data_IF_797628410585
#
_entry.id   IF_797628410585
#
_cell.length_a   1.000
_cell.length_b   1.000
_cell.length_c   1.000
_cell.angle_alpha   90.00
_cell.angle_beta   90.00
_cell.angle_gamma   90.00
#
_symmetry.space_group_name_H-M   'P 1'
#
loop_
_entity.id
_entity.type
_entity.pdbx_description
1 polymer ?
#
# COMPACT_ATOMS: atom_id res chain seq x y z
N UNK A 1 3.28 -16.61 -4.08
CA UNK A 1 4.82 -15.30 -3.12
C UNK A 1 4.63 -15.73 -1.95
N UNK A 2 6.03 -15.41 -1.02
CA UNK A 2 5.93 -15.55 -0.01
C UNK A 2 5.56 -14.20 0.79
N UNK A 3 4.21 -14.02 1.10
CA UNK A 3 4.43 -12.81 1.44
C UNK A 3 5.42 -12.45 3.42
N UNK A 4 6.45 -12.75 3.53
CA UNK A 4 7.13 -12.53 4.54
C UNK A 4 7.97 -11.55 4.50
N UNK A 5 6.79 -11.10 5.34
CA UNK A 5 7.10 -9.25 6.07
C UNK A 5 8.11 -9.27 7.09
N UNK A 6 9.08 -10.10 7.66
CA UNK A 6 10.38 -9.99 8.11
C UNK A 6 11.07 -8.28 8.54
N UNK A 7 10.72 -7.87 9.29
CA UNK A 7 12.16 -6.62 9.84
C UNK A 7 12.72 -6.07 8.69
N UNK A 8 12.46 -4.87 7.61
CA UNK A 8 12.04 -3.52 8.77
C UNK A 8 11.00 -3.01 9.17
N UNK A 9 10.27 -3.27 8.38
CA UNK A 9 8.86 -2.83 7.65
C UNK A 9 8.02 -3.41 8.22
N UNK A 10 7.07 -3.47 9.46
CA UNK A 10 5.99 -4.16 9.70
C UNK A 10 4.74 -4.22 9.31
N UNK A 11 3.72 -4.84 8.52
CA UNK A 11 2.90 -5.11 7.79
C UNK A 11 2.01 -3.91 8.48
N UNK A 12 1.36 -3.68 9.59
CA UNK A 12 1.00 -2.25 9.94
C UNK A 12 1.44 -0.95 9.48
N UNK A 13 2.81 -1.14 9.31
CA UNK A 13 3.37 0.39 9.22
C UNK A 13 3.53 0.36 7.03
N UNK A 14 3.31 -0.44 6.85
CA UNK A 14 2.51 -0.61 5.34
C UNK A 14 1.43 -0.44 5.15
N UNK A 15 0.43 -1.38 5.79
CA UNK A 15 -0.72 -1.58 5.27
C UNK A 15 -1.30 -0.26 5.84
N UNK A 16 -1.78 0.22 7.09
CA UNK A 16 -2.56 1.01 7.39
C UNK A 16 -1.96 2.26 6.68
N UNK A 17 -0.69 2.70 6.53
CA UNK A 17 -0.61 4.34 6.19
C UNK A 17 -1.48 4.36 4.66
N UNK A 18 -1.21 3.25 3.50
CA UNK A 18 -1.22 3.00 2.37
C UNK A 18 -3.44 2.99 2.45
N UNK A 19 -3.97 2.59 3.09
CA UNK A 19 -5.41 2.17 3.78
C UNK A 19 -6.26 3.32 4.20
N UNK A 20 -5.42 3.77 5.39
CA UNK A 20 -5.69 5.62 5.15
C UNK A 20 -5.71 6.48 4.44
N UNK A 21 -4.11 6.44 3.60
CA UNK A 21 -4.42 7.40 2.59
C UNK A 21 -5.24 7.57 1.84
N UNK A 22 -5.63 6.31 1.24
CA UNK A 22 -6.83 6.06 -0.16
C UNK A 22 -7.96 6.20 0.32
N UNK A 23 -8.28 5.94 1.99
CA UNK A 23 -10.00 6.43 2.61
C UNK A 23 -10.38 7.64 2.16
N UNK A 24 -9.34 8.80 1.99
CA UNK A 24 -9.71 10.23 1.64
C UNK A 24 -8.94 10.83 0.62
N UNK A 25 -9.13 9.64 -0.44
CA UNK A 25 -9.27 9.81 -1.81
C UNK A 25 -9.76 10.06 -2.80
N UNK A 26 -10.83 10.77 -3.50
CA UNK A 26 -12.22 10.87 -4.32
C UNK A 26 -11.93 10.43 -5.54
N UNK A 27 -10.48 9.82 -6.36
CA UNK A 27 -10.42 9.65 -7.31
C UNK A 27 -9.03 8.65 -7.03
N UNK A 28 -8.80 7.79 -7.86
CA UNK A 28 -7.78 6.66 -8.08
C UNK A 28 -6.39 7.20 -8.50
N UNK A 29 -5.52 6.57 -7.43
CA UNK A 29 -4.46 7.18 -7.10
C UNK A 29 -3.28 6.33 -7.81
N UNK A 30 -2.45 6.70 -8.09
CA UNK A 30 -1.22 6.11 -9.37
C UNK A 30 -0.41 5.16 -7.86
N UNK A 31 0.47 4.22 -7.88
CA UNK A 31 1.30 3.71 -6.86
C UNK A 31 2.86 4.66 -6.44
N UNK A 32 2.73 5.79 -7.54
CA UNK A 32 4.13 6.46 -7.11
C UNK A 32 3.36 7.18 -5.87
N UNK A 33 2.17 7.86 -6.07
CA UNK A 33 2.15 9.12 -4.93
C UNK A 33 1.44 8.12 -3.68
N UNK A 34 1.21 7.33 -4.00
CA UNK A 34 0.86 5.97 -2.55
C UNK A 34 2.40 5.66 -2.00
N UNK A 35 3.39 5.83 -2.88
CA UNK A 35 4.70 5.53 -2.33
C UNK A 35 5.12 6.51 -1.60
N UNK A 36 5.24 7.92 -1.67
CA UNK A 36 5.47 9.14 -1.66
C UNK A 36 4.70 9.37 -0.38
N UNK A 37 3.59 9.19 0.45
CA UNK A 37 2.79 9.10 1.09
C UNK A 37 2.95 8.57 2.17
N UNK A 38 3.49 7.03 1.72
CA UNK A 38 3.41 6.12 2.79
C UNK A 38 4.88 6.37 3.20
N UNK A 39 5.76 6.66 2.66
CA UNK A 39 7.30 7.00 3.52
C UNK A 39 7.30 8.39 4.02
N UNK A 40 6.56 9.44 3.53
CA UNK A 40 6.27 10.37 4.29
C UNK A 40 5.12 10.05 6.13
N UNK A 41 4.56 9.20 6.02
CA UNK A 41 3.91 8.93 7.13
C UNK A 41 4.67 8.11 7.93
N UNK A 42 5.86 7.17 7.52
CA UNK A 42 6.36 6.47 8.30
C UNK A 42 7.45 7.19 9.07
N UNK A 43 8.29 8.04 8.28
CA UNK A 43 9.23 9.03 8.42
C UNK A 43 8.36 10.12 9.78
N UNK A 44 7.54 10.86 9.77
CA UNK A 44 6.84 11.53 10.26
C UNK A 44 6.32 10.66 11.89
N UNK A 45 5.90 9.57 11.65
CA UNK A 45 5.56 8.43 12.72
C UNK A 45 6.76 8.71 13.99
N UNK A 46 7.67 8.08 13.16
CA UNK A 46 8.85 7.73 13.62
C UNK A 46 9.59 8.82 14.37
N UNK A 47 9.80 10.16 13.72
CA UNK A 47 10.04 11.13 14.59
C UNK A 47 9.33 11.60 15.48
N UNK A 48 8.18 11.21 15.62
CA UNK A 48 6.97 11.62 16.48
C UNK A 48 7.69 11.37 18.00
N UNK A 49 7.82 9.49 17.85
CA UNK A 49 7.79 8.76 18.88
C UNK A 49 8.97 8.20 19.30
N UNK A 50 10.18 8.21 18.62
CA UNK A 50 11.53 8.63 18.91
C UNK A 50 12.67 9.00 17.98
N UNK A 51 12.73 10.21 18.42
CA UNK A 51 13.32 11.40 17.29
C UNK A 51 14.81 11.46 17.59
N UNK A 52 15.53 10.22 18.58
CA UNK A 52 16.83 9.63 18.19
C UNK A 52 16.76 8.49 17.46
N UNK A 53 16.00 7.91 16.81
CA UNK A 53 16.20 6.54 16.53
C UNK A 53 17.09 6.26 15.58
N UNK A 54 18.27 5.74 16.43
CA UNK A 54 19.32 5.73 15.27
C UNK A 54 18.92 4.46 13.95
N UNK A 55 18.01 3.69 13.91
CA UNK A 55 16.94 2.98 12.84
C UNK A 55 16.99 3.70 11.80
N UNK A 56 15.95 5.02 12.08
CA UNK A 56 15.84 5.63 10.98
C UNK A 56 16.91 6.16 10.12
N UNK A 57 18.09 6.41 10.93
CA UNK A 57 19.17 7.01 10.08
C UNK A 57 20.28 5.38 9.68
N UNK A 58 20.33 4.65 9.97
CA UNK A 58 20.54 3.45 9.29
C UNK A 58 20.05 2.25 8.40
N UNK A 59 18.97 2.81 8.10
CA UNK A 59 18.01 1.97 7.54
C UNK A 59 17.11 2.73 6.45
N UNK A 60 17.17 2.72 4.95
CA UNK A 60 16.64 3.71 3.84
C UNK A 60 15.30 3.14 4.21
N UNK A 61 14.43 3.76 4.34
CA UNK A 61 13.40 3.55 4.49
C UNK A 61 12.42 3.54 3.33
N UNK A 62 12.82 4.59 2.43
CA UNK A 62 12.48 4.58 0.66
C UNK A 62 12.41 3.46 -0.15
N UNK A 63 14.02 2.60 0.24
CA UNK A 63 14.22 1.95 -0.51
C UNK A 63 13.55 0.48 0.02
N UNK A 64 13.38 0.20 1.15
CA UNK A 64 12.44 -0.95 2.01
C UNK A 64 10.83 -0.61 1.08
N UNK A 65 10.26 0.53 1.44
CA UNK A 65 8.87 0.58 1.18
C UNK A 65 8.95 0.47 -0.52
N UNK A 66 9.89 0.92 -0.93
CA UNK A 66 9.91 0.66 -2.75
C UNK A 66 10.03 -0.68 -2.93
N UNK A 67 10.85 -1.85 -2.54
CA UNK A 67 10.90 -3.46 -2.35
C UNK A 67 9.13 -3.85 -1.74
N UNK A 68 8.88 -3.58 -1.16
CA UNK A 68 7.80 -4.15 -0.94
C UNK A 68 6.27 -3.51 -0.76
N UNK A 69 5.94 -2.24 -1.72
CA UNK A 69 5.12 -1.55 -2.11
C UNK A 69 3.81 -2.31 -3.24
N UNK A 70 4.95 -3.23 -4.34
CA UNK A 70 3.76 -4.00 -5.17
C UNK A 70 3.33 -4.92 -4.45
N UNK A 71 3.83 -5.55 -3.64
CA UNK A 71 3.69 -7.34 -3.32
C UNK A 71 1.91 -6.74 -2.21
N UNK A 72 2.50 -5.55 -1.78
CA UNK A 72 1.63 -5.04 -0.40
C UNK A 72 0.21 -4.65 -1.21
N UNK A 73 0.19 -4.25 -2.05
CA UNK A 73 -1.11 -3.75 -2.81
C UNK A 73 -1.47 -5.02 -3.39
N UNK A 74 -0.62 -6.08 -3.97
CA UNK A 74 -1.14 -7.20 -4.11
C UNK A 74 -2.25 -8.31 -3.20
N UNK A 75 -1.27 -7.98 -1.84
CA UNK A 75 -1.72 -8.79 -0.88
C UNK A 75 -3.11 -7.79 -0.78
N UNK A 76 -3.04 -6.58 -0.67
CA UNK A 76 -4.31 -5.63 -0.10
C UNK A 76 -5.70 -6.13 -1.49
N UNK A 77 -5.22 -6.00 -2.08
CA UNK A 77 -6.19 -6.38 -3.86
C UNK A 77 -6.72 -7.86 -3.65
N UNK A 78 -5.83 -8.79 -3.15
CA UNK A 78 -6.06 -10.35 -2.97
C UNK A 78 -7.58 -10.40 -1.98
N UNK A 79 -7.13 -9.76 -0.88
CA UNK A 79 -7.94 -9.48 0.12
C UNK A 79 -9.31 -8.72 0.02
N UNK A 80 -9.37 -8.06 -1.22
CA UNK A 80 -10.49 -6.83 -1.55
C UNK A 80 -10.86 -5.97 -0.99
N UNK A 81 -9.54 -5.80 -0.45
CA UNK A 81 -9.66 -4.12 0.21
C UNK A 81 -9.43 -3.05 -0.79
N UNK A 82 -8.59 -3.32 -1.66
CA UNK A 82 -8.25 -2.15 -2.99
C UNK A 82 -8.61 -2.89 -4.19
N UNK A 83 -8.91 -1.84 -5.12
CA UNK A 83 -8.81 -2.26 -6.74
C UNK A 83 -8.44 -1.51 -7.40
N UNK A 84 -8.03 -1.49 -8.22
CA UNK A 84 -7.07 -1.48 -9.56
C UNK A 84 -8.18 -0.72 -10.64
N UNK A 85 -8.07 -0.01 -11.38
CA UNK A 85 -8.57 0.91 -12.50
C UNK A 85 -7.35 1.53 -13.53
N UNK A 86 -7.43 0.47 -14.76
CA UNK A 86 -6.60 1.34 -15.94
C UNK A 86 -6.94 2.20 -16.48
N UNK A 87 -6.24 3.31 -16.12
CA UNK A 87 -6.61 4.56 -17.27
C UNK A 87 -6.88 4.20 -18.60
N UNK A 88 -8.02 4.92 -19.41
CA UNK A 88 -8.30 4.33 -20.79
C UNK A 88 -6.73 4.59 -22.01
N UNK A 89 -6.34 3.75 -22.49
CA UNK A 89 -4.74 4.01 -22.98
C UNK A 89 -5.27 4.51 -24.17
N UNK A 90 -4.61 5.83 -24.16
CA UNK A 90 -4.26 6.33 -25.63
C UNK A 90 -3.24 5.54 -26.28
N UNK A 91 -3.78 4.55 -27.42
CA UNK A 91 -2.93 3.91 -28.42
C UNK A 91 -2.39 4.60 -29.64
N UNK A 92 -0.84 5.34 -29.54
CA UNK A 92 -0.56 5.88 -30.42
C UNK A 92 0.32 4.57 -31.57
N UNK A 93 0.00 4.63 -32.56
CA UNK A 93 1.24 4.09 -33.31
C UNK A 93 2.34 4.73 -34.04
N UNK A 94 3.62 4.22 -33.94
CA UNK A 94 4.72 5.11 -33.66
C UNK A 94 5.88 3.94 -34.50
N UNK A 95 5.73 4.19 -35.83
CA UNK A 95 6.83 3.33 -36.47
C UNK A 95 7.04 1.90 -36.00
N UNK A 96 5.86 0.85 -36.17
CA UNK A 96 5.53 -0.44 -35.93
C UNK A 96 5.65 -1.00 -34.53
N UNK A 97 5.96 0.17 -33.43
CA UNK A 97 6.10 -0.31 -32.18
C UNK A 97 4.25 0.15 -31.59
N UNK A 98 3.77 -0.55 -30.86
CA UNK A 98 2.73 -0.39 -29.91
C UNK A 98 3.17 -0.15 -29.10
N UNK A 99 3.70 0.98 -28.63
CA UNK A 99 3.64 1.48 -26.63
C UNK A 99 2.07 2.02 -26.04
N UNK A 100 2.38 1.14 -24.98
CA UNK A 100 1.23 0.94 -24.25
C UNK A 100 1.27 1.40 -23.17
N UNK A 101 0.99 2.83 -22.94
CA UNK A 101 1.29 3.74 -21.38
C UNK A 101 0.07 3.82 -20.73
N UNK A 102 -0.35 2.88 -19.44
CA UNK A 102 -1.43 2.82 -18.79
C UNK A 102 -1.00 2.40 -17.43
N UNK A 103 -0.51 3.55 -16.45
CA UNK A 103 -0.06 3.56 -14.88
C UNK A 103 -1.24 2.89 -14.47
N UNK A 104 -1.24 1.90 -13.53
CA UNK A 104 -1.97 1.19 -12.64
C UNK A 104 -2.90 2.57 -11.43
N UNK A 105 -4.38 2.93 -11.34
CA UNK A 105 -4.61 3.69 -10.66
C UNK A 105 -5.07 2.70 -9.12
N UNK A 106 -5.18 2.94 -7.99
CA UNK A 106 -5.56 2.22 -7.37
C UNK A 106 -6.83 3.10 -6.48
N UNK A 107 -7.85 2.24 -5.79
CA UNK A 107 -8.75 2.65 -4.76
C UNK A 107 -9.41 1.80 -3.76
N UNK A 108 -9.70 2.45 -2.88
CA UNK A 108 -10.27 1.82 -2.01
C UNK A 108 -11.72 1.06 -2.40
N UNK A 109 -11.43 -0.23 -1.99
CA UNK A 109 -13.36 -0.70 -1.99
C UNK A 109 -14.06 -0.30 -0.98
N UNK A 110 -15.65 0.10 -1.64
CA UNK A 110 -16.56 0.25 -0.43
C UNK A 110 -16.44 -0.75 0.53
N UNK A 111 -16.34 -1.68 0.51
CA UNK A 111 -16.60 -2.95 1.50
C UNK A 111 -15.30 -2.40 2.70
N UNK A 112 -14.55 -1.89 1.95
CA UNK A 112 -13.11 -1.61 3.07
C UNK A 112 -13.20 -0.37 3.70
N UNK A 113 -13.98 0.43 2.75
CA UNK A 113 -14.23 1.66 3.61
C UNK A 113 -15.20 1.63 4.42
N UNK A 114 -16.12 1.02 4.77
CA UNK A 114 -16.65 0.21 5.65
C UNK A 114 -16.22 -0.10 7.19
N UNK A 115 -15.43 -1.04 6.46
CA UNK A 115 -14.77 -1.99 7.53
C UNK A 115 -13.55 -0.52 8.83
N UNK A 116 -12.46 -0.13 7.76
CA UNK A 116 -11.88 0.68 8.49
C UNK A 116 -12.76 2.32 9.06
N UNK A 117 -13.65 2.57 8.87
CA UNK A 117 -14.92 3.38 9.22
C UNK A 117 -14.85 2.86 10.57
N UNK A 118 -15.56 1.67 11.01
CA UNK A 118 -15.56 0.58 11.65
C UNK A 118 -14.33 0.52 13.10
N UNK A 119 -13.43 0.98 12.34
CA UNK A 119 -12.32 0.32 13.23
C UNK A 119 -12.57 -1.25 13.38
N UNK A 120 -13.10 -1.81 13.32
CA UNK A 120 -12.98 -3.74 13.12
C UNK A 120 -11.53 -4.05 12.68
N UNK A 121 -11.09 -4.97 12.96
CA UNK A 121 -9.98 -5.75 12.92
C UNK A 121 -9.56 -5.95 11.45
N UNK A 122 -8.85 -5.85 10.20
CA UNK A 122 -8.83 -6.83 9.12
C UNK A 122 -7.60 -7.93 9.03
N UNK A 123 -8.32 -9.09 8.64
CA UNK A 123 -7.74 -10.06 8.57
C UNK A 123 -7.55 -10.46 6.95
N UNK A 124 -5.87 -10.78 7.08
CA UNK A 124 -5.04 -10.86 5.22
C UNK A 124 -5.19 -12.41 5.54
N UNK A 125 -5.85 -12.53 4.26
CA UNK A 125 -6.42 -14.24 3.92
C UNK A 125 -4.91 -14.43 3.17
N UNK A 126 -3.94 -15.53 3.44
CA UNK A 126 -2.97 -16.23 2.29
C UNK A 126 -3.59 -16.98 1.19
N UNK A 127 -2.79 -17.57 0.33
CA UNK A 127 -3.22 -18.22 -0.91
C UNK A 127 -3.61 -19.49 -0.45
N UNK A 128 -3.17 -19.41 0.90
CA UNK A 128 -3.55 -21.61 1.54
C UNK A 128 -4.46 -21.31 2.77
N UNK A 129 -5.57 -20.15 2.61
CA UNK A 129 -6.59 -20.49 3.06
C UNK A 129 -6.07 -19.70 5.09
N UNK A 130 -5.04 -19.67 5.41
CA UNK A 130 -4.54 -19.23 6.52
C UNK A 130 -4.50 -17.54 6.54
N UNK A 131 -4.70 -17.27 7.67
CA UNK A 131 -4.50 -16.22 8.44
C UNK A 131 -3.16 -15.55 8.25
N UNK A 132 -2.69 -14.80 7.77
CA UNK A 132 -1.17 -14.10 7.61
C UNK A 132 -1.39 -13.28 8.25
N UNK A 133 -1.82 -11.74 8.71
CA UNK A 133 -2.07 -10.76 9.09
C UNK A 133 -3.08 -10.55 9.40
N UNK A 134 -3.42 -9.44 11.00
CA UNK A 134 -4.31 -8.97 11.62
C UNK A 134 -3.82 -7.32 11.72
N UNK A 135 -4.78 -6.81 11.09
CA UNK A 135 -4.68 -5.45 11.14
C UNK A 135 -5.77 -4.78 12.02
N UNK A 136 -5.40 -4.01 12.83
CA UNK A 136 -5.80 -3.29 14.24
C UNK A 136 -5.85 -1.87 13.48
N UNK A 137 -7.20 -1.68 13.59
CA UNK A 137 -6.76 -0.05 13.49
C UNK A 137 -6.86 1.15 14.69
N UNK A 138 -6.97 0.51 15.82
CA UNK A 138 -6.52 0.97 17.15
C UNK A 138 -5.28 1.39 17.70
N UNK A 139 -5.09 2.37 18.06
CA UNK A 139 -4.10 2.96 18.80
C UNK A 139 -2.85 2.19 19.78
#
# INVERSE_FOLDING_TARGET
>A
MNFEFSNPLRVNELFRPILQFLVFQKEPIGSIIIKENVISRIKNTYSKYDPDNQILNSRDIDFQVSQLLEEGLELLISNKLVSIKYPELDISIIKKEINVQGDPLFYLTEKARFHIQSEESIKFIGPNGKTLYILDFLP
#
